data_IF_733073958679
#
_entry.id   IF_733073958679
#
_cell.length_a   1.000
_cell.length_b   1.000
_cell.length_c   1.000
_cell.angle_alpha   90.00
_cell.angle_beta   90.00
_cell.angle_gamma   90.00
#
_symmetry.space_group_name_H-M   'P 1'
#
loop_
_entity.id
_entity.type
_entity.pdbx_description
1 polymer ?
#
# COMPACT_ATOMS: atom_id res chain seq x y z
N UNK A 1 -3.36 1.20 22.46
CA UNK A 1 -1.89 1.62 21.54
C UNK A 1 -2.85 1.80 19.89
N UNK A 2 -4.26 2.18 19.79
CA UNK A 2 -5.04 2.34 18.83
C UNK A 2 -4.91 4.00 18.49
N UNK A 3 -4.76 4.49 20.17
CA UNK A 3 -3.90 6.23 19.80
C UNK A 3 -2.52 6.62 18.89
N UNK A 4 -1.49 5.55 19.28
CA UNK A 4 -0.29 5.95 18.99
C UNK A 4 -0.06 5.55 17.50
N UNK A 5 -0.91 4.86 16.90
CA UNK A 5 -0.60 5.16 15.20
C UNK A 5 -0.86 6.25 15.17
N UNK A 6 -2.02 7.13 15.33
CA UNK A 6 -2.51 8.08 14.76
C UNK A 6 -1.13 9.55 14.99
N UNK A 7 -0.26 9.12 15.61
CA UNK A 7 1.11 10.29 15.97
C UNK A 7 2.01 9.96 14.58
N UNK A 8 1.54 9.18 14.18
CA UNK A 8 2.86 8.26 12.65
C UNK A 8 2.32 9.46 11.59
N UNK A 9 3.65 9.97 10.83
CA UNK A 9 3.14 10.81 9.35
C UNK A 9 1.98 10.04 8.87
N UNK A 10 1.73 10.93 7.90
CA UNK A 10 0.27 10.47 6.91
C UNK A 10 -0.57 9.87 7.43
N UNK A 11 -1.07 9.75 8.62
CA UNK A 11 -2.14 8.66 9.40
C UNK A 11 -3.62 9.58 8.98
N UNK A 12 -4.41 8.67 8.15
CA UNK A 12 -6.14 9.12 7.88
C UNK A 12 -6.72 9.94 9.02
N UNK A 13 -6.34 9.66 10.26
CA UNK A 13 -7.31 9.50 11.29
C UNK A 13 -8.65 8.72 10.84
N UNK A 14 -9.25 8.32 12.16
CA UNK A 14 -10.54 7.44 12.46
C UNK A 14 -11.93 8.30 11.65
N UNK A 15 -11.72 9.76 12.29
CA UNK A 15 -12.88 10.74 11.53
C UNK A 15 -12.39 11.56 11.31
N UNK A 16 -13.21 11.85 9.87
CA UNK A 16 -13.20 13.33 8.46
C UNK A 16 -12.95 14.37 9.60
N UNK A 17 -13.39 14.80 10.99
CA UNK A 17 -13.41 16.16 11.39
C UNK A 17 -12.32 15.78 12.24
N UNK A 18 -11.61 15.15 12.86
CA UNK A 18 -10.05 14.76 13.46
C UNK A 18 -9.27 14.89 12.11
N UNK A 19 -8.98 14.42 10.93
CA UNK A 19 -8.43 14.87 10.01
C UNK A 19 -7.96 16.31 9.73
N UNK A 20 -9.17 17.79 9.65
CA UNK A 20 -8.78 18.75 9.03
C UNK A 20 -8.94 18.71 7.87
N UNK A 21 -7.71 20.05 7.90
CA UNK A 21 -7.13 20.37 6.46
C UNK A 21 -5.76 19.21 6.01
N UNK A 22 -5.31 18.37 6.89
CA UNK A 22 -4.57 17.62 6.67
C UNK A 22 -4.49 16.85 5.39
N UNK A 23 -3.79 16.84 4.58
CA UNK A 23 -3.20 15.88 3.56
C UNK A 23 -2.57 14.70 3.95
N UNK A 24 -2.74 13.57 4.22
CA UNK A 24 -2.12 12.53 4.42
C UNK A 24 -0.94 12.05 3.48
N UNK A 25 -1.02 12.46 2.27
CA UNK A 25 -0.08 12.03 1.39
C UNK A 25 1.05 13.43 1.33
N UNK A 26 0.63 13.99 1.50
CA UNK A 26 1.93 15.29 1.80
C UNK A 26 2.69 14.92 2.96
N UNK A 27 2.00 14.25 3.81
CA UNK A 27 2.77 13.76 5.36
C UNK A 27 3.02 12.35 5.37
N UNK A 28 3.14 11.62 4.42
CA UNK A 28 3.53 10.63 4.08
C UNK A 28 4.56 10.27 4.06
N UNK A 29 5.66 10.28 5.93
CA UNK A 29 7.30 9.98 5.18
C UNK A 29 7.95 9.04 5.08
N UNK A 30 6.95 7.47 6.07
CA UNK A 30 7.86 6.24 6.33
C UNK A 30 7.17 5.36 4.89
N UNK A 31 8.26 4.60 4.79
CA UNK A 31 7.79 3.72 3.72
C UNK A 31 6.84 2.35 4.79
N UNK A 32 6.68 1.47 4.05
CA UNK A 32 5.86 0.43 4.66
C UNK A 32 6.18 -0.61 5.18
N UNK A 33 7.99 -1.01 5.12
CA UNK A 33 8.66 -1.83 5.83
C UNK A 33 8.85 -0.99 6.94
N UNK A 34 9.22 0.28 7.43
CA UNK A 34 9.71 1.54 8.38
C UNK A 34 8.58 0.98 9.41
N UNK A 35 7.56 1.67 8.63
CA UNK A 35 5.59 1.05 9.83
C UNK A 35 5.88 -0.36 10.25
N UNK A 36 5.97 -1.13 9.34
CA UNK A 36 6.15 -2.44 9.71
C UNK A 36 6.83 -3.14 11.21
N UNK A 37 7.98 -2.41 11.04
CA UNK A 37 9.16 -2.04 11.92
C UNK A 37 8.29 -1.64 13.22
N UNK A 38 8.33 -0.24 12.96
CA UNK A 38 7.43 0.66 14.28
C UNK A 38 6.70 -0.40 15.03
N UNK A 39 5.73 -0.78 14.43
CA UNK A 39 4.53 -1.07 14.81
C UNK A 39 4.79 -2.86 15.96
N UNK A 40 5.47 -3.04 14.42
CA UNK A 40 6.35 -4.87 15.84
C UNK A 40 6.89 -4.24 16.68
N UNK A 41 7.78 -3.24 17.10
CA UNK A 41 8.33 -2.48 18.61
C UNK A 41 6.93 -2.30 19.09
N UNK A 42 6.23 -1.33 18.71
CA UNK A 42 5.12 -0.86 19.20
C UNK A 42 4.00 -1.88 20.19
N UNK A 43 4.07 -3.29 19.28
CA UNK A 43 3.26 -4.43 20.14
C UNK A 43 4.01 -5.10 21.10
N UNK A 44 5.69 -5.49 20.75
CA UNK A 44 6.15 -6.45 21.45
C UNK A 44 6.92 -5.86 22.50
N UNK A 45 7.64 -4.36 21.76
CA UNK A 45 8.05 -3.42 22.98
C UNK A 45 7.89 -3.13 23.85
N UNK A 46 6.15 -2.36 23.71
CA UNK A 46 5.72 -1.54 24.45
C UNK A 46 4.38 -2.05 24.78
N UNK A 47 3.58 -2.72 23.94
CA UNK A 47 1.92 -2.85 24.62
C UNK A 47 2.45 -3.98 25.48
N UNK A 48 2.88 -5.51 25.38
CA UNK A 48 2.96 -6.28 25.77
C UNK A 48 3.44 -6.47 27.04
N UNK A 49 3.99 -4.94 27.75
CA UNK A 49 5.12 -5.15 28.73
C UNK A 49 4.51 -3.34 28.95
N UNK A 50 3.39 -2.74 29.02
CA UNK A 50 2.80 -1.59 29.61
C UNK A 50 1.98 -2.53 30.83
N UNK A 51 1.53 -1.88 31.43
CA UNK A 51 0.66 -2.35 32.14
C UNK A 51 -0.95 -2.04 31.90
N UNK A 52 -1.55 -3.12 31.80
CA UNK A 52 -2.92 -2.68 31.01
C UNK A 52 -3.95 -2.59 31.84
N UNK A 53 -4.67 -1.65 32.00
CA UNK A 53 -5.58 -1.18 33.31
C UNK A 53 -6.49 -1.80 33.10
N UNK A 54 -7.25 -2.62 31.91
CA UNK A 54 -8.27 -3.23 32.24
C UNK A 54 -8.31 -4.92 32.83
N UNK A 55 -6.57 -5.68 32.53
CA UNK A 55 -6.35 -6.53 33.29
C UNK A 55 -5.77 -6.51 34.40
N UNK A 56 -5.16 -5.16 34.93
CA UNK A 56 -4.30 -4.90 36.37
C UNK A 56 -2.99 -5.66 36.40
N UNK A 57 -2.56 -6.47 34.44
CA UNK A 57 -1.23 -6.93 34.55
C UNK A 57 -0.78 -6.47 33.59
N UNK A 58 -0.02 -6.45 32.82
CA UNK A 58 0.38 -6.50 32.03
C UNK A 58 0.55 -7.85 30.59
N UNK A 59 -0.15 -7.82 29.83
CA UNK A 59 -0.56 -8.57 28.52
C UNK A 59 0.83 -9.63 28.99
N UNK A 60 1.88 -9.39 28.81
CA UNK A 60 2.93 -10.61 29.20
C UNK A 60 2.65 -11.91 29.73
N UNK A 61 2.53 -10.95 30.79
CA UNK A 61 2.36 -11.90 32.21
C UNK A 61 1.34 -12.47 32.61
N UNK A 62 -0.16 -11.70 31.95
CA UNK A 62 -1.22 -12.17 32.12
C UNK A 62 -1.30 -13.71 31.47
N UNK A 63 -0.60 -13.62 29.44
CA UNK A 63 -0.45 -14.83 29.23
C UNK A 63 0.49 -15.74 29.47
N UNK A 64 1.60 -15.64 30.11
CA UNK A 64 2.06 -16.98 31.00
C UNK A 64 1.57 -17.38 32.35
N UNK A 65 0.91 -16.22 32.55
CA UNK A 65 -0.09 -17.50 33.85
C UNK A 65 -1.53 -17.97 33.42
N UNK A 66 -1.90 -17.76 31.85
CA UNK A 66 -2.69 -18.64 31.16
C UNK A 66 -2.06 -20.07 30.55
N UNK A 67 -0.91 -19.95 30.42
CA UNK A 67 0.51 -21.29 29.73
C UNK A 67 0.41 -21.88 30.90
N UNK A 68 1.12 -21.64 32.74
CA UNK A 68 1.69 -22.09 33.06
C UNK A 68 0.54 -22.61 34.33
N UNK A 69 -0.74 -21.57 34.84
CA UNK A 69 -1.47 -21.42 35.50
C UNK A 69 -1.53 -20.99 36.92
N UNK A 70 -2.41 -21.45 37.61
CA UNK A 70 -2.22 -20.29 39.10
C UNK A 70 -2.55 -21.08 40.26
N UNK A 71 -2.41 -20.92 41.83
CA UNK A 71 -2.48 -22.29 42.96
C UNK A 71 -4.17 -22.15 42.15
N UNK A 72 -5.08 -20.72 41.67
CA UNK A 72 -6.01 -21.40 41.81
C UNK A 72 -7.10 -21.95 40.35
N UNK A 73 -6.30 -21.67 39.26
CA UNK A 73 -6.58 -22.24 38.22
C UNK A 73 -5.70 -23.42 37.22
N UNK A 74 -5.59 -23.99 37.05
CA UNK A 74 -5.01 -25.07 36.42
C UNK A 74 -4.32 -24.09 34.68
N UNK A 75 -3.18 -24.29 33.84
CA UNK A 75 -2.91 -23.78 33.12
C UNK A 75 -3.01 -24.23 31.98
N UNK A 76 -3.31 -23.43 30.69
CA UNK A 76 -3.67 -24.39 29.31
C UNK A 76 -2.67 -25.38 29.10
N UNK A 77 -1.26 -25.32 29.33
CA UNK A 77 -0.04 -26.06 28.93
C UNK A 77 0.29 -25.20 27.34
N UNK A 78 1.83 -25.49 27.22
CA UNK A 78 2.03 -25.46 26.08
C UNK A 78 1.35 -25.13 24.76
N UNK A 79 1.36 -24.16 23.52
CA UNK A 79 0.77 -24.13 22.48
C UNK A 79 1.21 -25.03 21.81
N UNK A 80 0.19 -26.25 21.21
CA UNK A 80 1.18 -27.37 20.23
C UNK A 80 1.73 -26.63 18.92
N UNK A 81 2.90 -27.21 18.79
CA UNK A 81 3.79 -26.61 17.59
C UNK A 81 3.18 -26.68 16.53
N UNK A 82 3.08 -25.62 15.07
CA UNK A 82 2.67 -26.19 14.01
C UNK A 82 3.93 -26.75 13.56
N UNK A 83 3.30 -28.18 12.47
CA UNK A 83 4.30 -29.31 12.54
C UNK A 83 4.34 -29.17 10.83
N UNK A 84 3.51 -27.99 10.18
CA UNK A 84 3.49 -28.44 8.65
C UNK A 84 3.22 -26.40 8.68
N UNK A 85 4.09 -26.07 8.41
CA UNK A 85 4.03 -24.19 8.60
C UNK A 85 3.50 -23.65 7.17
N UNK A 86 3.45 -24.81 6.02
CA UNK A 86 2.82 -24.60 4.85
C UNK A 86 1.85 -24.61 5.07
N UNK A 87 0.64 -25.71 5.50
CA UNK A 87 -0.58 -26.32 5.36
C UNK A 87 -1.47 -25.07 6.54
N UNK A 88 -0.49 -24.58 7.54
CA UNK A 88 -0.91 -23.65 8.54
C UNK A 88 -1.06 -22.16 7.58
N UNK A 89 0.32 -21.67 6.88
CA UNK A 89 -0.70 -20.36 6.36
C UNK A 89 -1.69 -20.73 5.43
N UNK A 90 -1.99 -21.27 4.62
CA UNK A 90 -3.15 -21.92 3.85
C UNK A 90 -4.16 -21.66 4.44
N UNK A 91 -4.65 -22.64 5.55
CA UNK A 91 -5.48 -22.55 6.84
C UNK A 91 -6.05 -21.19 7.00
N UNK A 92 -5.22 -20.15 6.42
CA UNK A 92 -5.55 -18.82 7.22
C UNK A 92 -6.62 -17.95 5.79
N UNK A 93 -5.88 -18.45 5.04
CA UNK A 93 -6.61 -17.88 3.40
C UNK A 93 -7.57 -17.80 2.88
N UNK A 94 -8.17 -17.27 2.40
CA UNK A 94 -9.91 -17.16 2.07
C UNK A 94 -10.42 -18.40 1.42
N UNK A 95 -11.61 -18.81 2.34
CA UNK A 95 -12.03 -19.96 1.46
C UNK A 95 -12.75 -20.23 0.50
N UNK A 96 -13.12 -21.06 -0.46
CA UNK A 96 -14.36 -21.48 -1.05
C UNK A 96 -14.86 -22.84 -1.96
N UNK A 97 -15.94 -23.12 -1.61
CA UNK A 97 -16.08 -24.59 -2.24
C UNK A 97 -16.58 -24.53 -3.81
N UNK A 98 -15.84 -25.61 -4.23
CA UNK A 98 -15.85 -25.47 -6.03
C UNK A 98 -15.77 -27.09 -6.29
N UNK A 99 -16.29 -27.37 -7.65
CA UNK A 99 -16.31 -28.63 -8.06
C UNK A 99 -14.95 -28.72 -8.54
N UNK A 100 -14.91 -30.33 -8.57
CA UNK A 100 -13.43 -30.56 -9.79
C UNK A 100 -14.24 -30.95 -10.98
N UNK A 101 -13.94 -30.25 -12.04
CA UNK A 101 -14.67 -30.96 -13.35
C UNK A 101 -13.58 -31.36 -14.14
N UNK A 102 -13.45 -31.89 -15.50
CA UNK A 102 -12.43 -32.09 -16.01
C UNK A 102 -11.69 -30.89 -16.68
N UNK A 103 -12.17 -29.96 -16.76
CA UNK A 103 -11.68 -29.16 -17.26
C UNK A 103 -10.66 -27.92 -15.94
N UNK A 104 -10.84 -28.96 -14.88
CA UNK A 104 -10.25 -27.82 -13.62
C UNK A 104 -11.61 -27.70 -12.72
N UNK A 105 -10.99 -26.58 -11.77
CA UNK A 105 -11.44 -25.51 -11.00
C UNK A 105 -11.70 -24.67 -11.52
N UNK A 106 -12.84 -24.01 -11.14
CA UNK A 106 -13.23 -22.77 -11.58
C UNK A 106 -13.57 -21.45 -10.51
N UNK A 107 -12.95 -20.66 -10.38
CA UNK A 107 -12.72 -20.02 -9.68
C UNK A 107 -12.33 -18.37 -10.13
N UNK A 108 -13.24 -17.63 -9.54
CA UNK A 108 -12.87 -15.70 -9.70
C UNK A 108 -12.80 -15.70 -11.61
N UNK A 109 -13.60 -16.48 -12.17
CA UNK A 109 -13.73 -16.32 -13.65
C UNK A 109 -12.30 -16.50 -14.26
N UNK A 110 -11.50 -17.45 -13.87
CA UNK A 110 -10.65 -18.16 -13.80
C UNK A 110 -10.19 -19.70 -13.84
N UNK A 111 -9.34 -20.46 -14.86
CA UNK A 111 -9.49 -21.48 -14.72
C UNK A 111 -8.19 -22.38 -14.17
N UNK A 112 -8.37 -23.06 -13.58
CA UNK A 112 -6.51 -23.77 -12.57
C UNK A 112 -6.85 -25.42 -12.73
N UNK A 113 -5.78 -25.47 -13.61
CA UNK A 113 -5.37 -26.98 -13.55
C UNK A 113 -4.33 -27.55 -12.92
N UNK A 114 -4.48 -28.89 -12.24
CA UNK A 114 -3.41 -29.43 -11.93
C UNK A 114 -3.63 -31.15 -12.13
N UNK A 115 -2.62 -32.03 -12.64
CA UNK A 115 -1.99 -33.21 -13.27
C UNK A 115 -2.98 -34.02 -11.42
N UNK A 116 -2.88 -33.82 -10.43
CA UNK A 116 -3.87 -34.52 -9.43
C UNK A 116 -4.96 -34.26 -9.47
N UNK A 117 -5.57 -33.22 -10.46
CA UNK A 117 -7.13 -33.51 -10.20
C UNK A 117 -7.55 -34.69 -11.12
N UNK A 118 -6.39 -35.33 -11.72
CA UNK A 118 -7.25 -36.76 -12.77
C UNK A 118 -7.30 -37.61 -11.71
N UNK A 119 -7.28 -37.93 -10.59
CA UNK A 119 -7.56 -38.32 -9.47
C UNK A 119 -9.08 -38.57 -8.89
N UNK A 120 -9.18 -36.81 -8.93
CA UNK A 120 -10.01 -36.26 -8.58
C UNK A 120 -11.63 -35.79 -9.47
N UNK A 121 -11.49 -36.41 -10.62
CA UNK A 121 -12.52 -35.89 -11.56
C UNK A 121 -13.61 -37.00 -11.31
N UNK A 122 -14.77 -36.23 -10.80
CA UNK A 122 -15.88 -37.24 -11.11
C UNK A 122 -16.56 -37.07 -9.24
N UNK A 123 -16.13 -36.45 -8.53
CA UNK A 123 -16.24 -36.38 -6.92
C UNK A 123 -17.68 -35.48 -7.41
N UNK A 124 -18.79 -35.58 -6.56
CA UNK A 124 -20.06 -35.03 -7.03
C UNK A 124 -20.07 -33.76 -5.78
N UNK A 125 -18.92 -33.75 -4.78
CA UNK A 125 -19.24 -33.02 -3.82
C UNK A 125 -18.09 -31.40 -3.82
N UNK A 126 -18.55 -30.29 -3.67
CA UNK A 126 -17.90 -29.39 -3.59
C UNK A 126 -16.81 -29.30 -2.61
N UNK A 127 -15.25 -29.46 -3.14
CA UNK A 127 -14.08 -29.30 -2.06
C UNK A 127 -13.34 -28.03 -1.90
N UNK A 128 -13.07 -28.08 -0.48
CA UNK A 128 -12.63 -26.68 -0.07
C UNK A 128 -11.17 -26.22 -1.44
N UNK A 129 -11.16 -24.98 -1.45
CA UNK A 129 -9.98 -24.03 -2.40
C UNK A 129 -9.94 -23.14 -1.76
N UNK A 130 -8.71 -22.17 -1.14
CA UNK A 130 -8.28 -21.37 -0.57
C UNK A 130 -7.33 -20.96 -2.00
N UNK A 131 -7.22 -19.59 -1.71
CA UNK A 131 -6.49 -18.76 -2.39
C UNK A 131 -5.86 -17.58 -1.90
N UNK A 132 -4.65 -16.86 -2.25
CA UNK A 132 -4.22 -15.76 -2.09
C UNK A 132 -4.92 -14.51 -2.40
N UNK A 133 -5.60 -13.44 -2.20
CA UNK A 133 -6.01 -12.33 -2.68
C UNK A 133 -5.15 -11.31 -3.31
N UNK A 134 -3.77 -11.66 -3.08
CA UNK A 134 -2.39 -10.55 -3.17
C UNK A 134 -2.03 -11.66 -4.74
N UNK A 135 -2.44 -12.82 -4.63
CA UNK A 135 -1.69 -13.60 -6.01
C UNK A 135 -2.54 -14.84 -6.43
N UNK A 136 -3.78 -14.15 -7.55
CA UNK A 136 -4.68 -15.40 -8.16
C UNK A 136 -3.71 -16.58 -8.73
N UNK A 137 -2.10 -16.45 -8.98
CA UNK A 137 -1.68 -17.19 -9.63
C UNK A 137 -1.82 -19.01 -9.60
N UNK A 138 -1.71 -19.00 -8.39
CA UNK A 138 -2.14 -20.33 -7.57
C UNK A 138 -3.60 -20.52 -6.64
N UNK A 139 -4.23 -21.67 -6.72
CA UNK A 139 -4.88 -21.58 -5.91
C UNK A 139 -4.67 -23.42 -5.19
N UNK A 140 -5.18 -23.57 -3.91
CA UNK A 140 -4.87 -24.53 -2.63
C UNK A 140 -6.13 -25.39 -2.72
N UNK A 141 -6.19 -26.80 -3.60
CA UNK A 141 -7.04 -27.49 -3.47
C UNK A 141 -6.92 -28.53 -2.30
N UNK A 142 -8.08 -28.73 -0.72
CA UNK A 142 -8.27 -29.81 -0.23
C UNK A 142 -8.82 -30.81 -0.50
N UNK A 143 -7.61 -31.68 -0.20
CA UNK A 143 -7.88 -32.97 -0.80
C UNK A 143 -8.44 -34.07 0.32
N UNK A 144 -9.40 -35.03 -0.01
CA UNK A 144 -9.86 -36.26 1.20
C UNK A 144 -8.21 -37.01 1.67
N UNK A 145 -7.42 -36.90 1.12
CA UNK A 145 -5.71 -37.64 1.76
C UNK A 145 -5.70 -36.28 3.25
N UNK A 146 -6.34 -35.42 2.71
CA UNK A 146 -6.04 -34.17 4.01
C UNK A 146 -4.29 -33.62 3.90
N UNK A 147 -4.16 -33.65 2.56
CA UNK A 147 -3.55 -32.40 2.06
C UNK A 147 -3.62 -31.50 1.46
N UNK A 148 -2.88 -30.08 1.07
CA UNK A 148 -3.49 -29.08 0.01
C UNK A 148 -2.30 -29.64 -1.32
N UNK A 149 -2.89 -29.30 -2.19
CA UNK A 149 -2.62 -29.33 -3.75
C UNK A 149 -2.46 -28.33 -4.14
N UNK A 150 -1.52 -27.86 -5.23
CA UNK A 150 -1.30 -26.77 -5.66
C UNK A 150 -2.00 -26.79 -7.15
N UNK A 151 -2.91 -25.68 -7.81
CA UNK A 151 -3.30 -25.81 -8.73
C UNK A 151 -3.07 -24.37 -9.85
N UNK A 152 -2.33 -24.22 -10.47
CA UNK A 152 -1.61 -23.06 -11.39
C UNK A 152 -2.95 -22.89 -12.42
N UNK A 153 -3.31 -21.65 -13.09
CA UNK A 153 -3.98 -21.54 -14.12
C UNK A 153 -3.96 -22.54 -14.97
N UNK A 154 -4.73 -22.36 -15.41
CA UNK A 154 -5.27 -23.78 -17.12
C UNK A 154 -3.96 -23.76 -18.13
N UNK A 155 -3.80 -22.23 -18.39
CA UNK A 155 -3.04 -21.56 -19.01
C UNK A 155 -1.70 -20.60 -18.15
N UNK A 156 -0.46 -21.55 -18.51
CA UNK A 156 0.92 -20.86 -17.80
C UNK A 156 1.22 -19.81 -18.42
N UNK A 157 0.93 -19.21 -19.36
CA UNK A 157 1.37 -18.19 -20.33
C UNK A 157 0.90 -16.53 -19.56
N UNK A 158 -0.23 -16.85 -18.57
CA UNK A 158 -0.87 -15.39 -18.17
C UNK A 158 0.00 -15.30 -16.74
N UNK A 159 0.46 -13.97 -16.40
CA UNK A 159 1.11 -14.26 -14.93
C UNK A 159 0.15 -13.26 -13.97
N UNK A 160 0.82 -13.61 -12.95
CA UNK A 160 0.33 -13.38 -12.04
C UNK A 160 -0.34 -11.99 -11.38
N UNK A 161 -1.83 -12.19 -11.02
CA UNK A 161 -2.58 -11.14 -10.54
C UNK A 161 -3.47 -11.09 -9.61
N UNK A 162 -3.60 -10.06 -8.97
CA UNK A 162 -3.93 -9.51 -7.54
C UNK A 162 -5.63 -10.06 -8.21
N UNK A 163 -6.67 -10.15 -6.57
CA UNK A 163 -7.99 -10.48 -6.35
C UNK A 163 -8.22 -8.99 -6.69
N UNK A 164 -7.55 -7.74 -6.38
CA UNK A 164 -7.87 -6.36 -6.58
C UNK A 164 -7.90 -5.98 -7.88
N UNK A 165 -6.85 -5.96 -8.56
CA UNK A 165 -6.41 -6.09 -10.09
C UNK A 165 -7.79 -6.56 -11.16
N UNK A 166 -8.43 -8.19 -10.52
CA UNK A 166 -9.21 -8.76 -11.00
C UNK A 166 -10.65 -7.67 -11.48
N UNK A 167 -10.89 -7.91 -10.07
CA UNK A 167 -12.01 -6.71 -9.75
C UNK A 167 -12.00 -5.43 -10.79
N UNK A 168 -11.12 -4.82 -10.35
CA UNK A 168 -10.81 -3.29 -11.03
C UNK A 168 -11.24 -3.98 -12.87
N UNK A 169 -10.67 -4.89 -13.33
CA UNK A 169 -10.60 -5.37 -15.09
C UNK A 169 -12.39 -5.75 -15.27
N UNK A 170 -12.48 -6.48 -14.22
CA UNK A 170 -14.11 -6.72 -14.14
C UNK A 170 -15.12 -5.68 -14.27
N UNK A 171 -14.92 -4.52 -13.28
CA UNK A 171 -15.74 -3.11 -13.49
C UNK A 171 -15.48 -2.78 -14.87
N UNK A 172 -14.07 -2.17 -15.05
CA UNK A 172 -13.59 -1.57 -16.36
C UNK A 172 -15.19 -2.65 -17.59
N UNK A 173 -14.62 -4.09 -17.94
CA UNK A 173 -15.18 -4.45 -18.56
C UNK A 173 -17.10 -4.54 -18.71
N UNK A 174 -17.22 -4.29 -17.55
CA UNK A 174 -18.83 -4.23 -17.07
C UNK A 174 -18.99 -2.45 -17.69
N UNK A 175 -18.63 -1.78 -17.08
CA UNK A 175 -18.31 0.07 -17.59
C UNK A 175 -18.55 0.21 -19.33
N UNK A 176 -17.71 -0.51 -19.85
CA UNK A 176 -17.48 -0.81 -21.51
C UNK A 176 -18.72 -2.06 -21.91
N UNK A 177 -19.77 -2.23 -21.34
CA UNK A 177 -21.03 -2.66 -21.98
C UNK A 177 -20.62 -4.29 -22.00
N UNK A 178 -19.74 -5.06 -21.93
CA UNK A 178 -19.22 -6.17 -22.08
C UNK A 178 -20.18 -7.24 -21.45
N UNK A 179 -21.48 -8.07 -21.90
CA UNK A 179 -22.13 -9.34 -21.17
C UNK A 179 -21.86 -10.01 -20.42
N UNK A 180 -20.80 -10.80 -21.04
CA UNK A 180 -20.00 -11.80 -21.49
C UNK A 180 -18.92 -11.64 -21.13
N UNK A 181 -17.87 -11.78 -19.84
CA UNK A 181 -16.68 -11.91 -19.45
C UNK A 181 -16.51 -13.10 -19.62
N UNK A 182 -15.16 -13.01 -20.62
CA UNK A 182 -14.01 -14.40 -20.72
C UNK A 182 -13.01 -13.77 -20.30
N UNK A 183 -12.04 -15.19 -19.49
CA UNK A 183 -10.90 -15.17 -18.44
C UNK A 183 -10.03 -14.31 -20.02
N UNK A 184 -9.59 -14.53 -21.49
CA UNK A 184 -9.07 -13.19 -22.37
C UNK A 184 -9.77 -12.17 -21.59
N UNK A 185 -10.70 -11.78 -21.67
CA UNK A 185 -10.53 -10.23 -21.67
C UNK A 185 -10.48 -9.39 -20.37
N UNK A 186 -10.55 -10.23 -19.27
CA UNK A 186 -9.84 -10.04 -17.97
C UNK A 186 -8.58 -9.81 -18.18
N UNK A 187 -7.45 -10.63 -18.26
CA UNK A 187 -5.70 -10.38 -18.24
C UNK A 187 -5.69 -9.92 -19.19
N UNK A 188 -6.37 -9.08 -20.56
CA UNK A 188 -6.29 -7.92 -21.53
C UNK A 188 -6.43 -6.47 -21.05
N UNK A 189 -7.66 -6.59 -20.56
CA UNK A 189 -7.69 -5.44 -19.32
C UNK A 189 -6.71 -5.10 -18.86
N UNK A 190 -6.37 -6.54 -17.63
CA UNK A 190 -5.32 -5.82 -16.50
C UNK A 190 -3.82 -5.63 -17.22
N UNK A 191 -3.78 -6.24 -18.08
CA UNK A 191 -2.06 -5.82 -19.32
C UNK A 191 -2.75 -4.12 -19.74
N UNK A 192 -3.66 -3.81 -20.46
CA UNK A 192 -3.99 -2.52 -20.56
C UNK A 192 -3.86 -1.27 -19.51
N UNK A 193 -4.19 -1.67 -18.71
CA UNK A 193 -4.10 -1.01 -16.55
C UNK A 193 -2.80 -0.77 -16.39
N UNK A 194 -2.36 -1.73 -16.56
CA UNK A 194 -0.61 -2.46 -16.31
C UNK A 194 0.16 -1.08 -16.88
N UNK A 195 -0.28 -1.26 -18.52
CA UNK A 195 1.07 -0.93 -19.48
C UNK A 195 0.43 1.08 -19.56
N UNK A 196 -0.45 1.15 -18.54
CA UNK A 196 -1.13 2.75 -18.60
C UNK A 196 -0.28 3.21 -17.40
N UNK A 197 -0.66 2.36 -15.71
CA UNK A 197 0.29 2.71 -14.93
C UNK A 197 2.12 3.01 -15.25
N UNK A 198 2.78 1.97 -16.62
CA UNK A 198 4.18 1.91 -16.39
C UNK A 198 3.95 2.94 -17.50
N UNK A 199 3.76 3.76 -18.26
CA UNK A 199 3.85 4.82 -18.87
C UNK A 199 3.74 6.13 -18.40
N UNK A 200 3.08 6.24 -17.01
CA UNK A 200 2.73 7.52 -16.14
C UNK A 200 3.96 7.06 -15.31
N UNK A 201 4.67 6.01 -14.35
CA UNK A 201 6.18 5.95 -14.07
C UNK A 201 7.00 6.74 -15.06
N UNK A 202 7.45 5.84 -15.73
CA UNK A 202 8.05 6.18 -16.87
C UNK A 202 8.28 7.85 -16.87
N UNK A 203 7.20 8.52 -17.54
CA UNK A 203 6.85 10.12 -18.13
C UNK A 203 7.00 10.79 -16.51
N UNK A 204 6.66 10.06 -15.30
CA UNK A 204 7.04 11.18 -13.98
C UNK A 204 8.60 11.12 -13.86
N UNK A 205 8.84 9.86 -13.66
CA UNK A 205 10.31 9.09 -13.64
C UNK A 205 11.49 10.64 -14.64
N UNK A 206 11.06 10.61 -16.16
CA UNK A 206 11.57 11.55 -16.97
C UNK A 206 11.23 12.91 -16.53
N UNK A 207 9.99 13.67 -16.07
CA UNK A 207 9.81 14.47 -15.61
C UNK A 207 10.58 15.33 -14.50
N UNK A 208 10.78 14.05 -13.62
CA UNK A 208 11.91 14.78 -12.31
C UNK A 208 12.60 14.72 -12.92
N UNK A 209 13.57 13.75 -13.75
CA UNK A 209 15.28 13.88 -13.78
C UNK A 209 15.14 15.58 -14.57
N UNK A 210 14.12 15.81 -16.01
CA UNK A 210 14.25 16.98 -16.69
C UNK A 210 13.93 18.35 -15.27
N UNK A 211 13.34 17.86 -14.57
CA UNK A 211 13.51 18.83 -13.47
C UNK A 211 14.69 18.83 -12.58
N UNK A 212 15.13 18.26 -12.27
CA UNK A 212 16.89 18.13 -11.16
C UNK A 212 17.53 18.28 -12.42
N UNK A 213 17.93 17.98 -13.74
CA UNK A 213 18.94 19.16 -14.91
C UNK A 213 18.46 20.35 -14.72
N UNK A 214 17.38 20.80 -14.77
CA UNK A 214 17.20 22.21 -14.57
C UNK A 214 17.81 22.80 -13.78
N UNK A 215 17.02 22.26 -12.82
CA UNK A 215 17.96 22.91 -11.14
C UNK A 215 19.56 22.69 -10.87
N UNK A 216 20.04 21.34 -11.48
CA UNK A 216 21.57 21.58 -11.62
C UNK A 216 21.76 22.59 -12.43
N UNK A 217 21.60 22.67 -14.00
CA UNK A 217 22.27 24.07 -14.41
C UNK A 217 21.87 24.93 -14.43
N UNK A 218 20.70 25.48 -13.63
CA UNK A 218 20.46 26.63 -12.67
C UNK A 218 21.46 27.20 -11.59
N UNK A 219 21.91 25.76 -11.01
CA UNK A 219 23.02 26.17 -10.09
C UNK A 219 24.94 26.04 -10.63
N UNK A 220 24.93 25.55 -11.95
CA UNK A 220 25.71 25.72 -12.46
C UNK A 220 26.08 26.86 -13.85
N UNK A 221 25.11 27.58 -13.85
CA UNK A 221 24.90 28.96 -14.66
C UNK A 221 26.29 29.29 -14.07
N UNK A 222 27.25 30.46 -14.92
CA UNK A 222 28.10 30.92 -14.54
C UNK A 222 27.63 32.61 -13.41
N UNK A 223 27.93 32.77 -12.93
CA UNK A 223 27.98 34.03 -12.64
C UNK A 223 28.57 35.10 -13.27
N UNK A 224 28.01 35.85 -13.81
CA UNK A 224 27.88 37.04 -14.77
C UNK A 224 29.09 37.62 -14.55
N UNK A 225 30.19 38.02 -15.40
CA UNK A 225 30.87 39.10 -14.73
C UNK A 225 30.64 40.39 -14.31
N UNK A 226 30.64 40.89 -13.03
CA UNK A 226 30.02 42.09 -12.75
C UNK A 226 30.11 43.46 -14.32
N UNK A 227 29.39 43.89 -14.72
CA UNK A 227 29.40 44.86 -15.40
C UNK A 227 29.91 46.13 -15.22
N UNK A 228 30.88 46.75 -15.69
CA UNK A 228 31.31 48.18 -14.96
C UNK A 228 30.34 49.27 -15.08
N UNK A 229 30.61 49.63 -14.16
CA UNK A 229 29.59 51.18 -13.73
C UNK A 229 29.79 52.00 -14.35
N UNK A 230 28.80 52.85 -14.98
CA UNK A 230 28.84 54.02 -16.03
C UNK A 230 29.48 55.03 -14.93
N UNK A 231 30.22 56.13 -15.77
CA UNK A 231 31.04 57.20 -15.59
C UNK A 231 29.43 58.15 -15.11
N UNK A 232 29.94 58.89 -13.79
CA UNK A 232 29.31 60.10 -13.52
C UNK A 232 29.59 61.26 -14.40
N UNK A 233 28.21 61.65 -14.94
CA UNK A 233 28.16 63.35 -14.92
C UNK A 233 28.41 64.36 -13.89
N UNK A 234 29.54 65.51 -14.03
CA UNK A 234 29.61 66.26 -13.22
C UNK A 234 28.05 67.53 -13.27
N UNK A 235 27.77 68.08 -12.57
CA UNK A 235 26.80 68.71 -12.39
C UNK A 235 26.14 70.34 -13.24
N UNK A 236 25.44 70.52 -13.91
CA UNK A 236 24.86 71.92 -14.56
C UNK A 236 24.38 72.40 -13.66
N UNK A 237 24.06 74.03 -13.21
CA UNK A 237 23.25 74.18 -12.40
C UNK A 237 22.07 74.18 -12.37
N UNK A 238 21.08 75.12 -11.53
CA UNK A 238 19.91 75.83 -11.84
C UNK A 238 18.53 75.36 -12.32
N UNK A 239 17.42 75.40 -11.03
CA UNK A 239 16.84 76.83 -10.18
C UNK A 239 15.76 76.44 -9.53
N UNK A 240 15.43 76.66 -8.38
CA UNK A 240 14.49 76.20 -7.57
C UNK A 240 13.04 76.10 -7.45
N UNK A 241 12.62 75.20 -7.13
CA UNK A 241 10.72 74.79 -7.16
C UNK A 241 9.90 76.43 -7.12
N UNK A 242 8.70 75.99 -8.10
CA UNK A 242 7.30 76.52 -7.46
C UNK A 242 6.83 75.76 -6.23
N UNK A 243 5.76 76.67 -5.63
CA UNK A 243 5.42 76.09 -4.04
C UNK A 243 4.64 75.28 -4.09
N UNK A 244 3.64 74.75 -5.42
CA UNK A 244 2.84 73.93 -5.62
C UNK A 244 2.87 72.75 -5.86
N UNK A 245 4.19 72.63 -5.80
CA UNK A 245 4.48 71.00 -6.22
C UNK A 245 5.19 70.41 -5.43
N UNK A 246 5.33 71.06 -3.98
CA UNK A 246 5.60 70.35 -3.39
C UNK A 246 5.43 69.27 -2.39
N UNK A 247 5.00 68.40 -2.72
CA UNK A 247 3.36 67.34 -2.49
C UNK A 247 3.84 66.64 -1.38
N UNK A 248 5.28 66.19 -0.90
CA UNK A 248 5.49 65.29 0.48
C UNK A 248 6.13 65.86 1.66
N UNK A 249 5.40 66.33 2.40
CA UNK A 249 6.18 66.79 3.92
C UNK A 249 5.03 66.06 4.47
N UNK A 250 6.44 65.33 5.38
CA UNK A 250 6.39 64.32 6.05
C UNK A 250 6.91 62.78 5.55
N UNK A 251 8.39 62.70 5.99
CA UNK A 251 8.68 61.41 6.54
C UNK A 251 8.04 61.17 8.14
N UNK A 252 7.87 60.46 8.34
CA UNK A 252 7.69 60.01 9.78
C UNK A 252 8.01 58.01 9.45
N UNK A 253 9.86 57.36 9.47
CA UNK A 253 9.86 56.90 11.18
C UNK A 253 9.37 55.88 11.55
N UNK A 254 9.91 54.67 11.18
CA UNK A 254 9.44 53.31 12.03
C UNK A 254 9.59 53.99 13.14
N UNK A 255 8.74 53.09 14.04
CA UNK A 255 8.85 52.21 15.46
C UNK A 255 7.78 51.01 15.46
#
# INVERSE_FOLDING_TARGET
MMGKVHLLPGTTFSDVRMKGDLDPSKSAAMTLDEVECWLAHAITGVYHRELHRGIGATPLVAWQRGLEGSDEQPGRGSPTPVTDARKFLIDFLPMERRLVRRQGVFLHSISYWSDVLRTLIGEREKMVVRYDPRDLSRIYLWAPDGRYYDLSYADLRRPAISLWEHRLALKRLREDGRAQVDEDAIFAAIDRMRGIVDRAIVETKTLRRQRERRLQAARVAPVEPAVAKPDKPHPTAFEPLPENERLFTNVEEWL
#
